data_IF_514302110417
#
_entry.id   IF_514302110417
#
_cell.length_a   1.000
_cell.length_b   1.000
_cell.length_c   1.000
_cell.angle_alpha   90.00
_cell.angle_beta   90.00
_cell.angle_gamma   90.00
#
_symmetry.space_group_name_H-M   'P 1'
#
loop_
_entity.id
_entity.type
_entity.pdbx_description
1 polymer ?
#
# COMPACT_ATOMS: atom_id res chain seq x y z
N UNK A 1 9.44 24.26 2.36
CA UNK A 1 9.79 24.85 1.28
C UNK A 1 8.53 26.09 0.82
N UNK A 2 9.44 27.20 -0.09
CA UNK A 2 8.39 28.00 -0.88
C UNK A 2 7.73 27.47 -2.07
N UNK A 3 6.26 27.51 -1.71
CA UNK A 3 5.49 27.16 -2.92
C UNK A 3 4.78 28.78 -3.20
N UNK A 4 4.06 28.38 -4.68
CA UNK A 4 3.88 29.48 -5.24
C UNK A 4 2.36 29.21 -6.18
N UNK A 5 1.34 28.40 -5.48
CA UNK A 5 0.16 28.03 -5.68
C UNK A 5 -0.79 29.21 -5.67
N UNK A 6 -1.85 29.03 -7.04
CA UNK A 6 -2.42 30.14 -7.49
C UNK A 6 -3.85 29.93 -6.72
N UNK A 7 -4.68 30.91 -6.65
CA UNK A 7 -5.92 30.93 -5.67
C UNK A 7 -6.67 30.35 -5.98
N UNK A 8 -6.66 29.79 -7.42
CA UNK A 8 -7.54 28.52 -8.08
C UNK A 8 -7.26 27.33 -7.73
N UNK A 9 -5.91 27.13 -7.41
CA UNK A 9 -5.97 25.48 -6.94
C UNK A 9 -5.97 25.34 -6.05
N UNK A 10 -5.94 26.22 -5.00
CA UNK A 10 -5.96 26.39 -3.29
C UNK A 10 -7.52 26.21 -3.05
N UNK A 11 -8.55 26.77 -4.15
CA UNK A 11 -9.89 26.09 -3.86
C UNK A 11 -10.28 24.17 -3.19
N UNK A 12 -9.43 23.69 -3.90
CA UNK A 12 -9.50 22.19 -3.95
C UNK A 12 -9.30 22.21 -2.60
N UNK A 13 -9.96 21.28 -1.60
CA UNK A 13 -9.47 21.12 0.32
C UNK A 13 -7.91 20.16 0.20
N UNK A 14 -7.61 19.36 -1.01
CA UNK A 14 -6.85 18.42 -0.87
C UNK A 14 -5.45 19.18 -1.33
N UNK A 15 -5.43 19.94 -2.54
CA UNK A 15 -4.46 20.73 -2.74
C UNK A 15 -4.40 21.51 -1.65
N UNK A 16 -5.39 22.19 -1.43
CA UNK A 16 -4.46 23.17 0.06
C UNK A 16 -3.99 23.03 1.30
N UNK A 17 -4.56 21.49 1.25
CA UNK A 17 -3.90 20.41 2.40
C UNK A 17 -2.74 20.19 2.15
N UNK A 18 -2.19 19.80 0.63
CA UNK A 18 -0.71 19.67 0.42
C UNK A 18 -0.09 20.45 0.49
N UNK A 19 -0.36 22.19 -0.32
CA UNK A 19 0.66 22.88 -0.11
C UNK A 19 0.87 23.19 1.04
N UNK A 20 -0.01 22.82 2.69
CA UNK A 20 0.27 23.15 3.98
C UNK A 20 1.50 22.21 4.37
N UNK A 21 1.83 21.14 3.60
CA UNK A 21 2.43 19.99 4.46
C UNK A 21 3.24 20.25 3.32
N UNK A 22 3.29 20.78 1.96
CA UNK A 22 5.00 21.15 1.37
C UNK A 22 5.48 22.06 2.15
N UNK A 23 4.93 23.34 2.64
CA UNK A 23 5.35 24.35 3.56
C UNK A 23 5.99 23.88 4.46
N UNK A 24 5.81 23.11 5.42
CA UNK A 24 6.61 22.20 6.08
C UNK A 24 7.94 21.57 6.11
N UNK A 25 7.95 21.23 4.39
CA UNK A 25 9.37 20.54 4.28
C UNK A 25 10.45 21.53 3.90
N UNK A 26 11.23 21.46 5.24
CA UNK A 26 12.96 22.86 4.78
C UNK A 26 13.38 21.60 3.44
N UNK A 27 13.03 20.57 3.05
CA UNK A 27 14.31 19.80 1.86
C UNK A 27 15.29 19.56 1.96
N UNK A 28 15.80 19.33 3.87
CA UNK A 28 16.97 18.64 3.93
C UNK A 28 17.87 17.43 4.10
N UNK A 29 16.94 16.55 3.30
CA UNK A 29 17.05 15.24 2.89
C UNK A 29 17.10 13.86 3.70
N UNK A 30 16.94 14.72 4.96
CA UNK A 30 17.32 13.41 6.03
C UNK A 30 15.86 12.07 6.01
N UNK A 31 14.95 12.59 4.91
CA UNK A 31 13.91 11.38 5.15
C UNK A 31 15.05 10.30 3.85
N UNK A 32 15.72 10.43 2.54
CA UNK A 32 16.01 9.81 2.09
C UNK A 32 17.00 8.69 2.95
N UNK A 33 17.52 8.60 4.00
CA UNK A 33 18.23 7.98 4.53
C UNK A 33 17.83 6.70 5.16
N UNK A 34 16.27 6.97 5.21
CA UNK A 34 15.47 5.68 5.76
C UNK A 34 14.63 5.12 4.29
N UNK A 35 14.75 5.54 3.35
CA UNK A 35 13.84 5.26 1.71
C UNK A 35 14.63 4.17 1.32
N UNK A 36 13.85 3.22 1.13
CA UNK A 36 14.82 1.77 0.81
C UNK A 36 14.89 1.86 -0.98
N UNK A 37 13.67 2.90 -1.80
CA UNK A 37 14.33 2.46 -2.92
C UNK A 37 15.45 3.66 -3.36
N UNK A 38 15.52 4.63 -2.93
CA UNK A 38 16.82 5.62 -2.29
C UNK A 38 17.79 4.84 -2.60
N UNK A 39 18.26 3.98 -1.22
CA UNK A 39 19.16 3.42 -0.81
C UNK A 39 19.34 2.62 -1.95
N UNK A 40 18.32 1.55 -2.99
CA UNK A 40 18.68 1.01 -3.79
C UNK A 40 19.45 1.66 -5.06
N UNK A 41 18.55 2.44 -5.35
CA UNK A 41 18.54 3.55 -7.07
C UNK A 41 20.01 4.73 -6.92
N UNK A 42 20.16 5.24 -5.58
CA UNK A 42 20.71 6.48 -5.65
C UNK A 42 20.39 7.67 -6.26
N UNK A 43 18.92 7.47 -6.65
CA UNK A 43 18.35 8.14 -7.50
C UNK A 43 18.06 9.25 -6.47
N UNK A 44 17.78 11.39 -6.61
CA UNK A 44 17.03 12.16 -5.35
C UNK A 44 15.66 11.36 -5.84
N UNK A 45 15.37 11.20 -6.86
CA UNK A 45 13.81 10.88 -7.55
C UNK A 45 13.28 10.03 -7.41
N UNK A 46 13.84 9.04 -6.85
CA UNK A 46 13.44 8.06 -5.98
C UNK A 46 13.59 7.86 -4.50
N UNK A 47 13.68 9.12 -3.81
CA UNK A 47 13.48 9.57 -2.53
C UNK A 47 12.73 10.39 -2.50
N UNK A 48 11.98 10.18 -1.19
CA UNK A 48 10.78 11.21 -0.60
C UNK A 48 10.87 12.26 -0.74
N UNK A 49 12.05 13.32 -0.61
CA UNK A 49 12.90 14.73 -0.98
C UNK A 49 12.43 14.85 -2.71
N UNK A 50 12.91 14.10 -3.96
CA UNK A 50 12.58 14.09 -4.31
C UNK A 50 10.97 14.19 -5.19
N UNK A 51 10.47 12.80 -4.75
CA UNK A 51 9.28 12.80 -4.89
C UNK A 51 7.78 13.90 -4.24
N UNK A 52 8.45 14.83 -3.50
CA UNK A 52 7.29 16.03 -2.87
C UNK A 52 8.10 16.62 -3.74
N UNK A 53 8.96 17.33 -4.35
CA UNK A 53 9.29 18.28 -5.71
C UNK A 53 8.39 17.78 -7.09
N UNK A 54 8.31 16.57 -7.26
CA UNK A 54 8.07 16.68 -8.37
C UNK A 54 6.45 16.21 -8.09
N UNK A 55 5.38 16.21 -6.84
CA UNK A 55 4.02 16.62 -6.26
C UNK A 55 3.90 18.10 -6.25
N UNK A 56 5.19 18.94 -5.86
CA UNK A 56 4.91 20.34 -5.95
C UNK A 56 4.88 20.83 -7.48
N UNK A 57 5.89 20.56 -8.06
CA UNK A 57 6.21 21.18 -9.71
C UNK A 57 4.99 20.60 -10.02
N UNK A 58 3.70 19.10 -9.58
CA UNK A 58 2.95 18.74 -10.39
C UNK A 58 1.82 20.06 -10.28
N UNK A 59 1.41 19.84 -8.76
CA UNK A 59 0.28 20.66 -8.42
C UNK A 59 0.34 22.48 -8.26
N UNK A 60 1.75 22.88 -8.31
CA UNK A 60 1.55 24.07 -8.12
C UNK A 60 1.37 24.62 -9.99
N UNK A 61 1.82 23.92 -10.60
CA UNK A 61 1.41 24.65 -12.22
C UNK A 61 0.14 23.21 -12.94
N UNK A 62 -0.58 23.13 -12.02
CA UNK A 62 -1.70 21.80 -12.93
C UNK A 62 -1.61 20.75 -13.62
N UNK A 63 -0.38 20.47 -14.02
CA UNK A 63 0.47 19.77 -15.32
C UNK A 63 -0.29 18.37 -15.11
N UNK A 64 -0.81 17.70 -15.96
CA UNK A 64 -0.94 16.13 -16.02
C UNK A 64 0.65 15.43 -15.87
N UNK A 65 0.96 14.35 -15.17
CA UNK A 65 1.47 13.79 -15.14
C UNK A 65 2.33 13.26 -16.26
N UNK A 66 3.70 12.80 -16.60
CA UNK A 66 4.66 12.23 -17.32
C UNK A 66 4.81 10.87 -17.21
N UNK A 67 5.32 10.04 -18.01
CA UNK A 67 5.73 9.09 -17.86
C UNK A 67 6.87 9.06 -16.46
N UNK A 68 8.28 10.10 -16.63
CA UNK A 68 9.04 9.96 -15.76
C UNK A 68 8.38 10.27 -14.50
N UNK A 69 7.25 11.30 -14.25
CA UNK A 69 6.89 11.51 -12.69
C UNK A 69 6.06 10.35 -12.42
N UNK A 70 5.00 9.82 -13.25
CA UNK A 70 4.41 8.39 -12.84
C UNK A 70 5.38 7.08 -12.26
N UNK A 71 6.83 6.94 -13.24
CA UNK A 71 7.55 5.88 -12.38
C UNK A 71 7.86 5.95 -11.24
N UNK A 72 8.26 7.28 -10.65
CA UNK A 72 8.76 8.07 -9.76
C UNK A 72 7.73 7.74 -8.53
N UNK A 73 6.75 8.15 -9.06
CA UNK A 73 5.64 8.19 -7.63
C UNK A 73 5.04 6.59 -7.35
N UNK A 74 5.29 5.99 -8.48
CA UNK A 74 4.46 4.62 -8.53
C UNK A 74 5.31 3.29 -7.97
N UNK A 75 6.93 4.17 -8.08
CA UNK A 75 8.07 3.21 -6.78
C UNK A 75 8.00 3.41 -5.52
N UNK A 76 7.33 4.45 -5.03
CA UNK A 76 7.23 4.49 -3.80
C UNK A 76 6.30 3.20 -3.39
N UNK A 77 6.91 2.32 -1.82
CA UNK A 77 6.86 1.30 -1.77
C UNK A 77 5.75 1.55 -0.68
N UNK A 78 5.44 3.04 -0.18
CA UNK A 78 4.55 3.59 1.24
C UNK A 78 4.69 2.77 2.91
N UNK A 79 6.01 2.80 2.80
CA UNK A 79 6.32 2.48 4.03
C UNK A 79 6.60 3.36 5.38
N UNK A 80 6.36 4.41 4.72
CA UNK A 80 6.46 5.87 5.55
C UNK A 80 7.46 5.87 6.44
N UNK A 81 8.62 5.14 6.59
CA UNK A 81 9.75 5.44 7.57
C UNK A 81 10.67 6.89 7.09
N UNK A 82 10.13 7.02 5.80
CA UNK A 82 10.74 8.74 5.50
C UNK A 82 10.55 9.75 7.20
N UNK A 83 8.17 9.32 7.06
CA UNK A 83 7.68 10.02 8.15
C UNK A 83 8.27 10.19 9.84
N UNK A 84 9.22 9.21 9.84
CA UNK A 84 9.22 9.30 11.56
C UNK A 84 11.15 9.32 11.79
N UNK A 85 11.59 9.66 10.39
CA UNK A 85 12.77 10.45 9.94
C UNK A 85 12.52 11.87 9.94
N UNK A 86 11.79 12.36 9.42
CA UNK A 86 11.50 14.42 9.28
C UNK A 86 11.63 14.76 10.79
N UNK A 87 12.39 15.52 10.59
CA UNK A 87 12.37 16.37 11.83
C UNK A 87 11.05 17.66 11.93
N UNK A 88 11.00 17.89 10.54
CA UNK A 88 9.99 18.70 10.36
C UNK A 88 8.42 18.25 10.24
N UNK A 89 8.07 16.96 11.20
CA UNK A 89 6.62 16.41 10.93
C UNK A 89 6.27 16.60 9.65
N UNK A 90 6.92 16.39 8.53
CA UNK A 90 5.72 16.72 7.02
C UNK A 90 4.65 15.34 7.01
N UNK A 91 3.65 15.44 6.58
CA UNK A 91 2.91 14.00 6.29
C UNK A 91 3.41 13.60 4.83
N UNK A 92 4.13 13.13 4.68
CA UNK A 92 4.17 12.48 3.13
C UNK A 92 3.59 11.55 2.86
N UNK A 93 2.67 10.66 3.76
CA UNK A 93 1.59 9.92 3.29
C UNK A 93 0.45 10.56 2.65
N UNK A 94 0.10 11.56 2.98
CA UNK A 94 -1.17 12.17 2.30
C UNK A 94 -0.41 12.79 1.03
N UNK A 95 0.60 14.00 1.26
CA UNK A 95 1.12 14.01 -0.15
C UNK A 95 1.89 12.68 -1.46
N UNK A 96 1.85 11.82 -1.12
CA UNK A 96 1.98 10.60 -1.91
C UNK A 96 0.69 10.05 -2.28
N UNK A 97 -0.14 10.11 -1.18
CA UNK A 97 -1.48 9.20 -1.98
C UNK A 97 -2.46 10.02 -2.60
N UNK A 98 -2.57 11.52 -2.36
CA UNK A 98 -2.74 12.69 -3.45
C UNK A 98 -1.84 13.19 -4.55
N UNK A 99 -0.36 12.80 -4.63
CA UNK A 99 0.33 12.58 -6.20
C UNK A 99 -0.02 11.68 -7.00
N UNK A 100 -0.67 10.24 -6.33
CA UNK A 100 -1.02 8.62 -6.97
C UNK A 100 -2.47 9.44 -7.58
N UNK A 101 -3.17 9.99 -6.92
CA UNK A 101 -4.32 10.23 -7.67
C UNK A 101 -4.43 11.07 -8.80
N UNK A 102 -3.57 12.33 -8.56
CA UNK A 102 -3.07 12.95 -9.44
C UNK A 102 -2.75 12.52 -11.01
N UNK A 103 -1.52 11.82 -10.49
CA UNK A 103 -0.48 10.72 -11.68
C UNK A 103 -2.08 9.65 -12.32
N UNK A 104 -3.34 9.46 -11.36
CA UNK A 104 -3.85 8.07 -12.30
C UNK A 104 -4.70 9.05 -12.88
N UNK A 105 -5.44 10.36 -12.32
CA UNK A 105 -6.26 10.81 -13.32
C UNK A 105 -6.05 11.65 -14.66
N UNK A 106 -4.45 12.01 -14.43
CA UNK A 106 -3.58 12.60 -15.83
C UNK A 106 -3.03 12.15 -16.61
N UNK A 107 -2.54 10.98 -16.45
CA UNK A 107 -1.25 9.95 -17.20
C UNK A 107 -1.82 8.93 -17.71
N UNK A 108 -1.62 9.26 -19.03
CA UNK A 108 -2.20 8.02 -19.98
C UNK A 108 -1.31 7.05 -19.84
N UNK A 109 -1.73 5.46 -19.02
CA UNK A 109 -0.77 4.66 -18.82
C UNK A 109 -0.86 3.54 -20.40
N UNK A 110 0.26 3.04 -20.43
CA UNK A 110 0.14 2.01 -21.34
C UNK A 110 -1.09 0.78 -21.49
N UNK A 111 -1.76 0.13 -22.11
CA UNK A 111 -2.18 -0.57 -22.07
C UNK A 111 -2.03 -2.11 -21.28
N UNK A 112 -1.10 -2.24 -21.22
CA UNK A 112 -0.45 -3.44 -20.25
C UNK A 112 0.01 -2.94 -19.09
N UNK A 113 0.41 -1.66 -18.61
CA UNK A 113 -0.06 -1.73 -17.23
C UNK A 113 -1.37 -1.27 -16.56
N UNK A 114 -2.17 -0.63 -17.39
CA UNK A 114 -3.66 -0.86 -17.47
C UNK A 114 -4.31 -1.94 -16.87
N UNK A 115 -4.00 -2.99 -18.04
CA UNK A 115 -4.45 -4.81 -17.73
C UNK A 115 -4.11 -5.18 -16.19
N UNK A 116 -2.36 -5.03 -16.39
CA UNK A 116 -2.14 -5.62 -14.93
C UNK A 116 -2.93 -4.89 -13.86
N UNK A 117 -2.97 -3.77 -13.29
CA UNK A 117 -3.41 -3.27 -12.40
C UNK A 117 -4.98 -3.44 -12.07
N UNK A 118 -6.06 -3.31 -13.25
CA UNK A 118 -7.09 -3.90 -13.17
C UNK A 118 -7.32 -5.71 -12.83
N UNK A 119 -6.27 -6.19 -13.30
CA UNK A 119 -6.38 -7.91 -12.74
C UNK A 119 -6.03 -7.83 -11.42
N UNK A 120 -4.98 -7.07 -10.71
CA UNK A 120 -4.58 -7.32 -9.74
C UNK A 120 -6.09 -6.27 -8.66
N UNK A 121 -6.34 -5.49 -9.20
CA UNK A 121 -7.59 -4.25 -8.15
C UNK A 121 -8.83 -5.30 -8.01
N UNK A 122 -9.30 -6.08 -9.10
CA UNK A 122 -10.16 -7.17 -9.38
C UNK A 122 -9.68 -7.94 -8.36
N UNK A 123 -8.41 -8.91 -8.33
CA UNK A 123 -8.29 -10.42 -7.90
C UNK A 123 -8.27 -10.47 -6.59
N UNK A 124 -6.87 -9.00 -5.78
CA UNK A 124 -6.31 -9.43 -4.95
C UNK A 124 -7.52 -9.14 -3.60
N UNK A 125 -8.44 -8.41 -3.68
CA UNK A 125 -9.86 -8.13 -2.49
C UNK A 125 -10.20 -9.16 -2.82
N UNK A 126 -10.34 -10.22 -3.67
CA UNK A 126 -11.27 -11.90 -3.74
C UNK A 126 -10.48 -12.49 -3.25
N UNK A 127 -11.10 -12.88 -1.96
CA UNK A 127 -9.64 -14.08 -1.44
C UNK A 127 -10.14 -15.32 -2.22
N UNK A 128 -11.02 -15.58 -2.61
CA UNK A 128 -11.57 -17.02 -3.61
C UNK A 128 -10.71 -16.97 -4.78
N UNK A 129 -10.79 -16.27 -5.30
CA UNK A 129 -10.33 -15.73 -6.28
C UNK A 129 -8.96 -16.00 -6.51
N UNK A 130 -8.42 -14.79 -5.26
CA UNK A 130 -6.83 -15.03 -5.23
C UNK A 130 -6.31 -16.42 -4.75
N UNK A 131 -7.28 -16.97 -3.88
CA UNK A 131 -6.84 -18.52 -3.34
C UNK A 131 -6.80 -19.74 -4.76
N UNK A 132 -7.55 -19.27 -5.37
CA UNK A 132 -7.22 -19.95 -7.07
C UNK A 132 -6.48 -19.57 -8.02
N UNK A 133 -5.84 -18.40 -8.09
CA UNK A 133 -4.55 -18.16 -8.81
C UNK A 133 -3.68 -18.59 -8.45
N UNK A 134 -3.64 -18.64 -6.54
CA UNK A 134 -2.09 -19.15 -5.94
C UNK A 134 -2.20 -21.01 -6.17
N UNK A 135 -3.21 -21.45 -6.17
CA UNK A 135 -3.17 -23.23 -6.68
C UNK A 135 -2.40 -23.06 -8.42
N UNK A 136 -2.84 -22.25 -9.17
CA UNK A 136 -3.08 -22.10 -10.33
C UNK A 136 -0.77 -21.76 -10.63
N UNK A 137 -0.42 -20.94 -9.78
CA UNK A 137 0.72 -20.55 -9.64
C UNK A 137 1.35 -22.02 -8.92
N UNK A 138 1.14 -22.72 -8.33
CA UNK A 138 1.86 -24.33 -8.33
C UNK A 138 1.87 -24.78 -9.33
N UNK A 139 1.17 -25.14 -10.45
CA UNK A 139 1.56 -26.05 -11.30
C UNK A 139 2.49 -24.82 -12.59
N UNK A 140 2.62 -23.83 -12.43
CA UNK A 140 2.83 -22.96 -13.50
C UNK A 140 4.60 -22.39 -13.01
N UNK A 141 4.56 -22.96 -11.67
CA UNK A 141 5.99 -22.37 -10.92
C UNK A 141 6.98 -23.50 -11.75
N UNK A 142 6.78 -24.98 -11.83
CA UNK A 142 8.14 -25.47 -12.45
C UNK A 142 8.17 -25.00 -13.90
N UNK A 143 7.50 -24.32 -14.21
CA UNK A 143 7.45 -23.83 -16.17
C UNK A 143 7.86 -22.49 -15.79
N UNK A 144 8.67 -21.57 -14.44
CA UNK A 144 8.97 -20.48 -14.35
C UNK A 144 10.35 -20.29 -15.80
N UNK A 145 11.23 -21.37 -16.28
CA UNK A 145 12.06 -20.71 -16.75
C UNK A 145 11.37 -20.08 -18.14
N UNK A 146 10.56 -20.47 -18.90
CA UNK A 146 9.84 -20.22 -19.67
C UNK A 146 9.34 -18.70 -20.20
N UNK A 147 9.13 -18.05 -18.84
CA UNK A 147 8.42 -16.67 -18.35
C UNK A 147 9.53 -15.45 -18.49
N UNK A 148 9.25 -13.94 -18.71
CA UNK A 148 9.99 -13.05 -18.69
C UNK A 148 10.28 -13.31 -17.28
N UNK A 149 11.72 -12.65 -17.05
CA UNK A 149 11.81 -12.56 -15.27
C UNK A 149 11.23 -11.64 -14.51
N UNK A 150 10.65 -10.75 -15.03
CA UNK A 150 9.34 -10.14 -14.26
C UNK A 150 8.29 -11.04 -13.73
N UNK A 151 7.92 -12.09 -14.88
CA UNK A 151 7.15 -13.07 -14.25
C UNK A 151 7.46 -14.28 -13.10
N UNK A 152 9.09 -14.67 -13.25
CA UNK A 152 9.65 -15.69 -12.73
C UNK A 152 9.56 -15.28 -11.21
N UNK A 153 10.06 -13.41 -11.25
CA UNK A 153 10.33 -12.85 -9.73
C UNK A 153 9.03 -12.58 -9.15
N UNK A 154 7.72 -12.70 -9.58
CA UNK A 154 6.47 -12.56 -9.23
C UNK A 154 6.09 -14.06 -8.44
N UNK A 155 6.30 -15.24 -9.64
CA UNK A 155 5.89 -16.30 -9.06
C UNK A 155 6.98 -17.02 -7.94
N UNK A 156 8.08 -16.04 -7.53
CA UNK A 156 9.13 -16.68 -6.62
C UNK A 156 8.40 -16.01 -5.51
N UNK A 157 7.65 -15.05 -5.40
CA UNK A 157 7.11 -14.59 -4.18
C UNK A 157 5.99 -15.22 -3.65
N UNK A 158 5.29 -16.06 -4.16
CA UNK A 158 4.35 -16.58 -4.34
C UNK A 158 4.71 -18.45 -3.28
N UNK A 159 3.79 -17.99 -1.84
CA UNK A 159 4.10 -19.52 -0.84
C UNK A 159 3.84 -20.28 -1.85
N UNK A 160 5.05 -21.38 -1.41
CA UNK A 160 5.29 -22.60 -1.75
C UNK A 160 3.47 -23.16 -0.69
N UNK A 161 3.77 -23.22 0.39
CA UNK A 161 2.28 -23.61 0.88
C UNK A 161 1.25 -23.22 1.42
N UNK A 162 -0.03 -23.54 0.54
CA UNK A 162 -1.31 -22.21 0.74
C UNK A 162 -2.09 -23.58 1.81
N UNK A 163 -2.34 -23.14 3.48
CA UNK A 163 -3.16 -22.95 3.92
C UNK A 163 -4.43 -22.89 3.98
N UNK A 164 -4.98 -23.10 4.47
CA UNK A 164 -6.68 -22.64 4.57
C UNK A 164 -6.87 -22.38 6.07
N UNK A 165 -7.12 -21.56 6.13
CA UNK A 165 -7.48 -20.84 7.78
C UNK A 165 -8.91 -21.59 8.50
N UNK A 166 -8.93 -22.12 9.68
CA UNK A 166 -9.86 -22.69 10.37
C UNK A 166 -11.00 -21.50 11.02
N UNK A 167 -10.30 -20.21 10.52
CA UNK A 167 -11.57 -18.92 11.56
C UNK A 167 -12.20 -19.08 10.57
N UNK A 168 -12.87 -19.37 9.20
CA UNK A 168 -14.10 -19.55 8.90
C UNK A 168 -15.43 -19.80 9.44
N UNK A 169 -14.77 -20.42 10.73
CA UNK A 169 -15.60 -21.68 11.41
C UNK A 169 -16.17 -21.10 12.54
N UNK A 170 -15.57 -19.95 12.85
CA UNK A 170 -15.91 -19.23 14.07
C UNK A 170 -16.25 -17.73 14.02
N UNK A 171 -17.45 -16.65 14.23
CA UNK A 171 -17.26 -15.28 14.44
C UNK A 171 -16.82 -15.20 15.47
N UNK A 172 -16.89 -15.47 16.62
CA UNK A 172 -16.46 -14.92 18.03
C UNK A 172 -15.60 -15.88 19.06
N UNK A 173 -14.47 -15.67 19.06
CA UNK A 173 -13.37 -15.95 20.03
C UNK A 173 -14.05 -15.49 21.34
N UNK A 174 -13.93 -16.38 22.03
CA UNK A 174 -14.07 -16.04 23.39
C UNK A 174 -12.80 -15.68 24.26
N UNK A 175 -12.58 -14.60 25.50
CA UNK A 175 -11.79 -14.64 26.00
C UNK A 175 -11.54 -15.99 27.27
N UNK A 176 -9.97 -16.46 27.47
CA UNK A 176 -9.96 -17.44 28.24
C UNK A 176 -10.12 -17.42 29.21
N UNK A 177 -9.79 -16.09 29.90
CA UNK A 177 -10.25 -15.59 31.40
C UNK A 177 -11.88 -15.64 31.94
N UNK A 178 -12.09 -15.43 33.22
CA UNK A 178 -13.08 -15.31 33.72
C UNK A 178 -14.10 -14.22 33.14
N UNK A 179 -13.07 -12.88 32.88
CA UNK A 179 -13.54 -11.62 32.72
C UNK A 179 -12.83 -11.25 31.78
N UNK A 180 -13.68 -10.89 30.72
CA UNK A 180 -13.32 -10.43 29.11
C UNK A 180 -12.80 -8.77 29.56
N UNK A 181 -11.89 -8.38 29.56
CA UNK A 181 -11.30 -7.01 29.63
C UNK A 181 -12.02 -6.06 28.46
N UNK A 182 -11.89 -6.65 27.26
CA UNK A 182 -11.97 -5.72 26.03
C UNK A 182 -13.03 -6.82 24.96
N UNK A 183 -13.39 -6.06 24.08
CA UNK A 183 -13.92 -6.89 22.98
C UNK A 183 -13.41 -5.73 21.63
N UNK A 184 -12.67 -6.57 20.55
CA UNK A 184 -12.36 -6.53 19.16
C UNK A 184 -12.38 -7.08 18.63
N UNK A 185 -13.10 -6.10 17.26
CA UNK A 185 -13.31 -6.51 15.61
C UNK A 185 -12.08 -7.02 15.03
N UNK A 186 -11.64 -8.28 14.77
CA UNK A 186 -10.35 -8.55 13.67
C UNK A 186 -10.54 -9.02 12.41
N UNK A 187 -9.89 -7.35 11.44
CA UNK A 187 -9.82 -7.51 9.87
C UNK A 187 -8.87 -8.69 9.19
N UNK A 188 -9.47 -9.44 9.13
CA UNK A 188 -8.69 -10.69 8.84
C UNK A 188 -7.89 -10.38 7.24
N UNK A 189 -7.59 -9.61 6.57
CA UNK A 189 -7.62 -9.22 5.09
C UNK A 189 -7.89 -10.14 4.02
N UNK A 190 -7.72 -9.89 2.81
CA UNK A 190 -7.79 -10.27 1.43
C UNK A 190 -6.68 -11.37 1.48
N UNK A 191 -5.25 -10.70 1.20
CA UNK A 191 -4.44 -11.43 0.56
C UNK A 191 -3.92 -12.48 1.92
N UNK A 192 -3.45 -11.73 3.02
CA UNK A 192 -3.02 -12.15 4.17
C UNK A 192 -3.88 -13.73 4.54
N UNK A 193 -5.22 -13.87 4.64
CA UNK A 193 -5.28 -14.82 4.71
C UNK A 193 -5.72 -16.06 3.93
N UNK A 194 -4.53 -15.80 2.54
CA UNK A 194 -4.53 -16.65 1.90
C UNK A 194 -3.19 -17.03 2.00
N UNK A 195 -2.11 -16.04 1.91
CA UNK A 195 -0.69 -16.22 2.09
C UNK A 195 -0.01 -16.83 3.36
N UNK A 196 -0.53 -16.01 4.04
CA UNK A 196 0.20 -16.59 5.80
C UNK A 196 -1.67 -16.43 7.00
N UNK A 197 -2.05 -17.28 6.65
CA UNK A 197 -3.56 -17.39 7.69
C UNK A 197 -3.09 -17.26 9.18
N UNK A 198 -1.44 -18.43 9.22
CA UNK A 198 -1.27 -18.63 10.56
C UNK A 198 -1.02 -16.76 11.51
N UNK A 199 -0.60 -15.96 10.57
CA UNK A 199 -0.78 -14.65 11.43
C UNK A 199 -2.01 -14.35 12.34
N UNK A 200 -3.20 -14.86 11.77
CA UNK A 200 -4.83 -14.17 12.19
C UNK A 200 -4.72 -15.27 13.28
N UNK A 201 -4.25 -16.45 13.03
CA UNK A 201 -4.39 -17.70 13.95
C UNK A 201 -4.03 -17.04 15.10
N UNK A 202 -2.29 -16.76 15.26
CA UNK A 202 -1.98 -16.49 16.07
C UNK A 202 -2.26 -14.98 16.91
N UNK A 203 -2.58 -13.99 16.02
CA UNK A 203 -3.10 -13.25 17.00
C UNK A 203 -4.82 -13.45 17.88
N UNK A 204 -5.82 -14.45 17.11
CA UNK A 204 -6.57 -14.42 17.81
C UNK A 204 -6.47 -15.46 19.38
N UNK A 205 -5.13 -15.71 19.18
CA UNK A 205 -4.52 -16.88 20.28
C UNK A 205 -4.18 -15.85 21.35
N UNK A 206 -3.31 -15.09 21.28
CA UNK A 206 -2.35 -14.09 21.69
C UNK A 206 -3.67 -13.24 22.52
N UNK A 207 -4.57 -12.72 22.01
CA UNK A 207 -5.51 -11.88 21.83
C UNK A 207 -6.59 -12.36 22.98
N UNK A 208 -7.29 -13.66 22.79
CA UNK A 208 -7.74 -14.62 23.57
C UNK A 208 -7.22 -14.66 25.20
N UNK A 209 -5.46 -14.72 24.60
CA UNK A 209 -4.57 -15.16 26.22
C UNK A 209 -4.98 -14.27 27.11
N UNK A 210 -4.92 -12.71 26.48
CA UNK A 210 -5.20 -11.81 27.33
C UNK A 210 -7.06 -11.40 28.03
N UNK A 211 -7.39 -11.95 27.94
CA UNK A 211 -9.02 -12.07 28.06
C UNK A 211 -9.52 -10.91 27.18
N UNK A 212 -8.77 -11.14 26.14
CA UNK A 212 -9.90 -9.89 25.23
C UNK A 212 -10.72 -10.98 23.97
N UNK A 213 -11.74 -11.05 23.99
CA UNK A 213 -12.84 -11.03 23.15
C UNK A 213 -12.26 -11.16 21.86
N UNK A 214 -12.70 -11.63 20.76
CA UNK A 214 -12.07 -11.23 19.31
C UNK A 214 -13.28 -11.76 18.42
N UNK A 215 -13.87 -10.82 17.90
CA UNK A 215 -15.06 -11.12 16.72
C UNK A 215 -14.51 -10.78 15.40
N UNK A 216 -14.24 -12.03 14.53
CA UNK A 216 -14.04 -11.81 13.25
C UNK A 216 -15.32 -11.28 12.33
N UNK A 217 -14.88 -10.44 11.30
CA UNK A 217 -16.01 -9.86 10.54
C UNK A 217 -15.64 -10.23 9.34
N UNK A 218 -16.17 -11.69 8.76
CA UNK A 218 -16.10 -12.34 7.53
C UNK A 218 -16.25 -11.13 6.18
N UNK A 219 -17.32 -10.37 6.56
CA UNK A 219 -18.16 -9.91 6.06
C UNK A 219 -17.47 -8.67 5.20
N UNK A 220 -16.32 -8.44 5.78
CA UNK A 220 -15.35 -7.06 5.55
C UNK A 220 -14.05 -8.20 5.07
N UNK A 221 -14.02 -8.36 3.71
CA UNK A 221 -13.08 -8.75 3.20
C UNK A 221 -11.51 -8.09 3.15
N UNK A 222 -11.33 -6.78 2.80
CA UNK A 222 -10.57 -6.25 2.22
C UNK A 222 -10.86 -4.73 2.73
N UNK A 223 -9.20 -3.92 3.16
CA UNK A 223 -9.40 -3.21 3.83
C UNK A 223 -9.65 -1.61 2.72
N UNK A 224 -9.13 -1.67 1.18
CA UNK A 224 -9.26 -0.80 0.72
C UNK A 224 -7.76 -0.69 0.37
N UNK A 225 -6.86 -1.09 0.99
CA UNK A 225 -5.30 -0.43 1.18
C UNK A 225 -4.69 -0.85 -0.72
N UNK A 226 -5.17 -1.98 -1.24
CA UNK A 226 -4.57 -1.97 -2.43
C UNK A 226 -5.21 -0.97 -3.38
N UNK A 227 -6.35 -0.68 -3.47
CA UNK A 227 -7.38 0.11 -3.93
C UNK A 227 -6.92 2.07 -4.21
N UNK A 228 -6.52 1.98 -2.87
CA UNK A 228 -6.15 3.46 -2.72
C UNK A 228 -4.46 3.75 -2.69
N UNK A 229 -3.64 3.17 -2.53
CA UNK A 229 -2.58 2.90 -3.08
C UNK A 229 -2.23 3.02 -4.57
N UNK A 230 -3.60 2.38 -5.30
CA UNK A 230 -3.54 2.39 -6.93
C UNK A 230 -3.45 4.11 -7.26
N UNK A 231 -4.44 4.66 -6.82
CA UNK A 231 -4.53 6.12 -6.78
C UNK A 231 -6.05 6.11 -7.25
#
# INVERSE_FOLDING_TARGET
>A
MQTDFKNKELQDSETKSSEKIIRKCVHCGMCNATCPTYGISGDELEGPRGRIYLIKDMLEKNKPANKKIAKHIDSCLSCYACMTTCPSGVNYMHLIDHGRNHVEATYKRPWFDRLIRNILSYTLPRPNIFFILTLLTKIIKPFSFLFPNFIKNSLSLMPSNTQTTKIKDKRVHPSNGEKTTARVALLIGCVQRVISPEINDSTIRLLTRHNVEVVVLPEIDCCGSLNHHLG
#
